data_IF_251713675312
#
_entry.id   IF_251713675312
#
_cell.length_a   1.000
_cell.length_b   1.000
_cell.length_c   1.000
_cell.angle_alpha   90.00
_cell.angle_beta   90.00
_cell.angle_gamma   90.00
#
_symmetry.space_group_name_H-M   'P 1'
#
loop_
_entity.id
_entity.type
_entity.pdbx_description
1 polymer ?
#
# COMPACT_ATOMS: atom_id res chain seq x y z
N UNK A 1 -14.97 -2.68 -23.92
CA UNK A 1 -14.13 -2.21 -24.03
C UNK A 1 -13.49 -2.26 -22.25
N UNK A 2 -12.20 -2.69 -22.28
CA UNK A 2 -11.69 -2.56 -20.61
C UNK A 2 -10.54 -1.58 -20.39
N UNK A 3 -9.91 -1.83 -19.23
CA UNK A 3 -9.54 -1.13 -18.51
C UNK A 3 -7.65 -0.94 -19.52
N UNK A 4 -7.04 -0.08 -19.39
CA UNK A 4 -5.63 -0.03 -20.29
C UNK A 4 -5.20 -1.11 -19.89
N UNK A 5 -4.70 -1.26 -18.76
CA UNK A 5 -3.64 -2.26 -18.03
C UNK A 5 -4.72 -3.51 -17.13
N UNK A 6 -5.57 -4.18 -17.94
CA UNK A 6 -6.30 -5.17 -17.74
C UNK A 6 -5.64 -6.46 -17.97
N UNK A 7 -5.35 -7.57 -17.24
CA UNK A 7 -4.43 -8.52 -17.56
C UNK A 7 -5.58 -9.87 -18.00
N UNK A 8 -6.70 -9.54 -18.07
CA UNK A 8 -7.69 -10.68 -17.97
C UNK A 8 -7.55 -11.43 -19.46
N UNK A 9 -7.47 -12.63 -20.06
CA UNK A 9 -7.84 -13.09 -21.27
C UNK A 9 -8.57 -12.55 -22.16
N UNK A 10 -9.78 -11.98 -22.15
CA UNK A 10 -10.45 -11.31 -23.11
C UNK A 10 -9.75 -9.76 -23.31
N UNK A 11 -9.03 -9.23 -22.53
CA UNK A 11 -8.63 -8.30 -22.33
C UNK A 11 -7.04 -8.21 -23.22
N UNK A 12 -6.54 -9.65 -23.02
CA UNK A 12 -5.32 -9.78 -23.88
C UNK A 12 -5.08 -10.24 -25.03
N UNK A 13 -6.43 -11.03 -25.45
CA UNK A 13 -6.66 -11.50 -26.41
C UNK A 13 -6.93 -10.68 -27.56
N UNK A 14 -7.58 -9.30 -27.35
CA UNK A 14 -8.26 -8.19 -28.10
C UNK A 14 -6.77 -7.54 -28.39
N UNK A 15 -6.06 -7.10 -27.38
CA UNK A 15 -4.81 -6.41 -27.33
C UNK A 15 -3.99 -7.12 -28.57
N UNK A 16 -3.95 -8.24 -28.41
CA UNK A 16 -2.93 -9.10 -29.68
C UNK A 16 -3.70 -8.66 -30.72
N UNK A 17 -4.76 -9.40 -31.10
CA UNK A 17 -5.77 -9.07 -32.81
C UNK A 17 -5.29 -7.78 -32.76
N UNK A 18 -6.15 -6.64 -31.99
CA UNK A 18 -5.79 -5.03 -32.52
C UNK A 18 -3.79 -4.56 -32.67
N UNK A 19 -2.91 -5.53 -32.26
CA UNK A 19 -1.71 -5.10 -32.44
C UNK A 19 -1.39 -3.05 -31.63
N UNK A 20 -1.82 -3.64 -30.71
CA UNK A 20 -2.32 -2.53 -29.96
C UNK A 20 -1.22 -1.56 -29.47
N UNK A 21 -0.75 -0.64 -29.38
CA UNK A 21 0.02 0.11 -29.28
C UNK A 21 0.44 0.01 -27.61
N UNK A 22 1.42 -0.20 -26.97
CA UNK A 22 1.77 -0.55 -25.58
C UNK A 22 1.07 0.37 -24.40
N UNK A 23 0.24 -0.01 -23.76
CA UNK A 23 -0.31 0.58 -22.64
C UNK A 23 0.41 2.11 -21.69
N UNK A 24 -0.18 2.89 -21.58
CA UNK A 24 0.59 4.18 -21.52
C UNK A 24 1.10 3.74 -19.70
N UNK A 25 2.43 4.36 -19.75
CA UNK A 25 3.05 4.10 -18.27
C UNK A 25 1.88 4.63 -17.47
N UNK A 26 2.11 4.20 -15.94
CA UNK A 26 1.40 4.65 -15.14
C UNK A 26 2.27 5.50 -14.19
N UNK A 27 2.37 6.79 -14.25
CA UNK A 27 3.17 7.81 -13.43
C UNK A 27 2.50 7.97 -11.88
N UNK A 28 1.31 7.77 -11.36
CA UNK A 28 0.94 7.98 -10.06
C UNK A 28 1.30 6.73 -9.03
N UNK A 29 1.67 7.19 -8.08
CA UNK A 29 1.47 6.07 -7.01
C UNK A 29 0.30 5.04 -6.70
N UNK A 30 -0.06 3.85 -7.16
CA UNK A 30 -0.87 2.86 -6.92
C UNK A 30 -1.09 2.78 -5.19
N UNK A 31 -2.35 3.05 -4.75
CA UNK A 31 -2.81 3.23 -3.21
C UNK A 31 -4.29 2.03 -3.67
N UNK A 32 -4.03 1.04 -2.47
CA UNK A 32 -5.19 0.17 -2.21
C UNK A 32 -6.17 0.05 -1.00
N UNK A 33 -6.97 0.34 -0.71
CA UNK A 33 -8.20 0.67 0.35
C UNK A 33 -8.08 -0.65 1.30
N UNK A 34 -7.64 -1.05 2.19
CA UNK A 34 -7.81 -1.85 3.08
C UNK A 34 -8.21 -1.61 4.49
N UNK A 35 -8.86 -2.63 4.98
CA UNK A 35 -9.90 -2.42 6.56
C UNK A 35 -8.09 -2.86 7.55
N UNK A 36 -8.22 -1.97 9.00
CA UNK A 36 -7.37 -3.40 9.63
C UNK A 36 -7.87 -4.65 10.18
N UNK A 37 -7.42 -5.53 9.67
CA UNK A 37 -8.07 -6.76 10.23
C UNK A 37 -8.69 -7.56 8.81
N UNK A 38 -8.30 -7.31 8.01
CA UNK A 38 -8.87 -7.92 6.55
C UNK A 38 -7.77 -8.58 6.32
N UNK A 39 -7.75 -9.59 5.77
CA UNK A 39 -6.53 -10.33 4.90
C UNK A 39 -5.93 -9.74 4.33
N UNK A 40 -4.40 -10.49 4.75
CA UNK A 40 -3.29 -9.45 4.12
C UNK A 40 -2.99 -10.07 2.70
N UNK A 41 -2.77 -9.02 2.25
CA UNK A 41 -2.82 -8.94 0.50
C UNK A 41 -1.61 -9.78 -0.20
N UNK A 42 -1.53 -10.11 -1.08
CA UNK A 42 -0.55 -11.07 -1.55
C UNK A 42 0.54 -9.96 -2.01
N UNK A 43 1.34 -10.17 -1.72
CA UNK A 43 3.01 -9.53 -1.25
C UNK A 43 3.54 -8.88 -2.67
N UNK A 44 3.12 -8.99 -4.19
CA UNK A 44 3.29 -9.11 -5.43
C UNK A 44 3.12 -7.14 -5.62
N UNK A 45 2.35 -6.76 -5.17
CA UNK A 45 2.36 -5.21 -5.26
C UNK A 45 2.19 -4.40 -4.05
N UNK A 46 3.12 -5.01 -2.50
CA UNK A 46 3.53 -4.13 -1.69
C UNK A 46 4.23 -3.22 -1.54
N UNK A 47 4.68 -2.10 -1.19
CA UNK A 47 6.51 -1.58 -1.35
C UNK A 47 6.88 -1.74 0.28
N UNK A 48 7.75 -2.94 0.50
CA UNK A 48 8.44 -3.18 1.23
C UNK A 48 9.42 -2.56 2.01
N UNK A 49 9.38 -1.91 3.26
CA UNK A 49 10.33 -1.22 3.56
C UNK A 49 12.24 -1.66 3.31
N UNK A 50 12.92 -0.86 2.95
CA UNK A 50 14.33 -1.67 2.62
C UNK A 50 14.28 -2.73 1.71
N UNK A 51 13.00 -3.19 1.23
CA UNK A 51 13.44 -4.29 0.64
C UNK A 51 13.58 -5.38 1.07
N UNK A 52 13.80 -5.81 2.87
CA UNK A 52 13.84 -7.00 3.80
C UNK A 52 13.43 -6.38 4.97
N UNK A 53 13.35 -7.76 5.24
CA UNK A 53 12.76 -7.99 6.88
C UNK A 53 13.72 -7.16 8.00
N UNK A 54 12.97 -6.09 8.56
CA UNK A 54 13.35 -5.14 9.37
C UNK A 54 13.51 -5.96 10.61
N UNK A 55 15.40 -5.45 11.69
CA UNK A 55 14.75 -5.92 12.83
C UNK A 55 14.27 -5.47 13.93
N UNK A 56 13.02 -5.33 14.49
CA UNK A 56 12.46 -5.42 15.45
C UNK A 56 12.37 -5.93 16.74
N UNK A 57 11.67 -5.33 18.08
CA UNK A 57 11.70 -6.47 19.02
C UNK A 57 11.24 -7.48 19.34
N UNK A 58 10.42 -8.04 18.48
CA UNK A 58 9.81 -9.00 18.50
C UNK A 58 10.49 -10.20 17.19
N UNK A 59 11.69 -9.79 16.75
CA UNK A 59 12.58 -10.29 15.67
C UNK A 59 12.12 -9.99 14.56
N UNK A 60 12.93 -10.14 13.29
CA UNK A 60 12.96 -9.57 11.93
C UNK A 60 11.40 -9.91 11.49
N UNK A 61 10.87 -8.88 11.05
CA UNK A 61 9.40 -8.67 10.08
C UNK A 61 9.29 -8.02 9.12
N UNK A 62 8.67 -8.36 8.39
CA UNK A 62 8.21 -7.40 6.89
C UNK A 62 7.32 -6.60 7.54
N UNK A 63 7.75 -5.10 7.16
CA UNK A 63 6.94 -4.03 7.38
C UNK A 63 6.93 -3.14 5.97
N UNK A 64 5.33 -2.75 5.70
CA UNK A 64 4.81 -2.23 4.21
C UNK A 64 4.38 -1.04 4.43
N UNK A 65 4.49 -0.39 3.51
CA UNK A 65 4.19 1.74 3.61
C UNK A 65 2.69 0.98 3.85
N UNK A 66 1.94 2.58 4.19
CA UNK A 66 1.10 2.63 5.07
C UNK A 66 0.43 3.69 4.67
N UNK A 67 -0.88 4.05 4.50
CA UNK A 67 -1.23 5.83 5.14
C UNK A 67 -2.20 5.62 5.42
N UNK A 68 -2.84 6.63 6.66
CA UNK A 68 -4.30 7.17 6.91
C UNK A 68 -4.25 8.61 7.18
N UNK A 69 -5.40 8.57 7.70
CA UNK A 69 -6.14 10.41 7.77
C UNK A 69 -6.37 10.39 9.45
N UNK A 70 -5.84 11.24 9.60
CA UNK A 70 -6.61 11.64 11.21
C UNK A 70 -6.49 13.39 11.10
N UNK A 71 -7.74 13.76 11.62
CA UNK A 71 -8.52 15.62 11.60
C UNK A 71 -7.86 16.14 9.88
N UNK A 72 -8.10 15.23 8.86
CA UNK A 72 -7.56 15.59 7.51
C UNK A 72 -6.11 15.89 7.34
N UNK A 73 -5.46 15.35 8.69
CA UNK A 73 -3.76 15.30 7.90
C UNK A 73 -3.38 13.73 7.63
N UNK A 74 -2.78 14.15 6.32
CA UNK A 74 -1.79 12.44 6.10
C UNK A 74 -1.01 11.76 6.84
N UNK A 75 -1.24 11.34 7.38
CA UNK A 75 -0.08 10.55 8.29
C UNK A 75 0.58 8.97 7.42
N UNK A 76 1.80 9.12 7.34
CA UNK A 76 2.17 7.45 6.79
C UNK A 76 2.12 7.12 8.08
N UNK A 77 3.00 5.66 7.88
CA UNK A 77 2.71 4.80 8.75
C UNK A 77 3.58 3.41 8.11
N UNK A 78 3.26 2.35 8.94
CA UNK A 78 3.61 0.78 8.83
C UNK A 78 2.71 0.05 8.44
N UNK A 79 2.53 -0.97 7.65
CA UNK A 79 1.38 -2.33 8.15
C UNK A 79 2.23 -3.48 7.93
N UNK A 80 1.85 -4.52 8.56
CA UNK A 80 2.58 -6.00 8.58
C UNK A 80 1.25 -7.04 8.62
N UNK A 81 1.84 -8.28 8.05
CA UNK A 81 0.65 -9.35 8.82
C UNK A 81 0.98 -9.70 9.87
N UNK A 82 -0.03 -10.12 10.71
CA UNK A 82 -0.40 -10.45 11.59
C UNK A 82 -1.27 -11.34 11.81
N UNK A 83 -0.59 -13.05 12.12
CA UNK A 83 -1.59 -14.28 12.00
C UNK A 83 -2.07 -14.24 10.61
N UNK A 84 -2.25 -13.62 9.56
CA UNK A 84 -2.58 -13.62 8.48
C UNK A 84 -3.39 -12.41 8.16
N UNK A 85 -3.66 -11.55 8.75
CA UNK A 85 -4.35 -10.41 9.18
C UNK A 85 -3.52 -9.03 8.86
N UNK A 86 -4.08 -8.38 8.34
CA UNK A 86 -3.53 -6.48 7.97
C UNK A 86 -3.97 -6.02 9.44
N UNK A 87 -2.38 -5.86 10.68
CA UNK A 87 -2.12 -4.81 11.60
C UNK A 87 -1.19 -3.66 10.94
N UNK A 88 -1.72 -2.47 11.58
CA UNK A 88 -1.21 -1.32 11.40
C UNK A 88 -0.42 -0.82 12.59
N UNK A 89 0.34 0.78 12.15
CA UNK A 89 0.85 1.44 13.03
C UNK A 89 1.14 2.69 12.51
N UNK A 90 0.57 4.44 12.90
CA UNK A 90 0.45 5.06 12.80
C UNK A 90 1.28 6.25 13.79
N UNK A 91 1.86 7.28 13.60
CA UNK A 91 2.23 8.34 14.34
C UNK A 91 1.73 9.27 14.17
N UNK A 92 1.12 10.36 14.55
CA UNK A 92 0.69 11.74 14.44
C UNK A 92 1.81 12.55 15.57
N UNK A 93 2.86 13.06 14.97
CA UNK A 93 2.85 14.21 15.94
C UNK A 93 2.33 15.48 16.83
N UNK A 94 1.24 15.65 15.80
CA UNK A 94 -0.04 16.53 16.20
C UNK A 94 -0.26 16.95 18.08
N UNK A 95 0.27 16.15 18.78
CA UNK A 95 -0.01 15.87 20.18
C UNK A 95 0.97 17.39 20.65
N UNK A 96 2.25 17.12 20.39
CA UNK A 96 3.37 18.16 21.05
C UNK A 96 2.97 19.79 21.10
N UNK A 97 2.19 19.82 20.15
CA UNK A 97 1.90 21.62 19.44
C UNK A 97 1.00 22.07 20.27
N UNK A 98 0.16 21.49 21.23
CA UNK A 98 -1.06 22.03 22.39
C UNK A 98 -0.55 22.16 23.20
N UNK A 99 0.49 21.44 23.91
CA UNK A 99 0.92 21.66 25.35
C UNK A 99 2.24 22.79 25.46
N UNK A 100 2.87 23.72 24.78
CA UNK A 100 4.00 24.51 24.77
C UNK A 100 2.71 25.70 24.68
N UNK A 101 2.03 26.47 25.78
CA UNK A 101 1.97 27.78 26.03
C UNK A 101 2.16 28.07 26.72
N UNK A 102 3.01 28.93 27.46
CA UNK A 102 3.46 29.65 29.12
C UNK A 102 1.84 29.35 29.74
#
# INVERSE_FOLDING_TARGET
DGPAQCRCFECLRRRELEKATPAPLLMVNEWTDYRAGDAFPPAKRLIKALNRPLNTKQGPQDQYVALWYHFGNAVMGRAWSSQGKIAATFASCWYKSHHLQP
#
